data_IF_018644521190
#
_entry.id   IF_018644521190
#
_cell.length_a   1.000
_cell.length_b   1.000
_cell.length_c   1.000
_cell.angle_alpha   90.00
_cell.angle_beta   90.00
_cell.angle_gamma   90.00
#
_symmetry.space_group_name_H-M   'P 1'
#
loop_
_entity.id
_entity.type
_entity.pdbx_description
1 polymer ?
#
# COMPACT_ATOMS: atom_id res chain seq x y z
N UNK A 1 -6.22 1.40 -21.87
CA UNK A 1 -5.76 0.27 -20.76
C UNK A 1 -4.55 -0.58 -20.54
N UNK A 2 -4.21 -1.06 -21.46
CA UNK A 2 -2.66 -1.52 -21.18
C UNK A 2 -1.40 -0.61 -20.72
N UNK A 3 -1.36 0.48 -21.02
CA UNK A 3 -0.44 1.47 -20.47
C UNK A 3 -0.77 1.57 -19.24
N UNK A 4 -1.81 1.45 -18.58
CA UNK A 4 -2.04 1.97 -16.69
C UNK A 4 -1.87 0.61 -16.29
N UNK A 5 -2.34 -0.30 -16.81
CA UNK A 5 -1.52 -1.62 -15.81
C UNK A 5 -0.18 -1.30 -15.67
N UNK A 6 1.10 -1.40 -16.62
CA UNK A 6 2.37 -1.44 -16.76
C UNK A 6 2.84 -0.23 -15.77
N UNK A 7 2.36 0.91 -14.98
CA UNK A 7 2.43 1.93 -14.45
C UNK A 7 2.28 1.76 -12.94
N UNK A 8 0.96 0.94 -12.69
CA UNK A 8 0.17 0.49 -11.61
C UNK A 8 0.86 -0.86 -10.93
N UNK A 9 1.64 -1.45 -11.85
CA UNK A 9 2.57 -2.22 -11.37
C UNK A 9 4.38 -2.19 -10.98
N UNK A 10 4.33 -1.21 -11.96
CA UNK A 10 5.76 -0.80 -11.85
C UNK A 10 5.55 0.09 -10.19
N UNK A 11 5.07 0.94 -10.05
CA UNK A 11 4.44 1.71 -8.93
C UNK A 11 4.14 0.71 -7.89
N UNK A 12 3.72 -0.60 -8.09
CA UNK A 12 3.98 -1.21 -6.36
C UNK A 12 4.43 -1.79 -6.33
N UNK A 13 5.90 -2.35 -7.40
CA UNK A 13 6.92 -2.72 -6.93
C UNK A 13 7.71 -2.06 -6.22
N UNK A 14 7.61 -0.90 -6.88
CA UNK A 14 8.46 0.24 -6.17
C UNK A 14 7.80 0.52 -4.92
N UNK A 15 6.84 0.55 -4.35
CA UNK A 15 6.14 0.45 -3.65
C UNK A 15 6.66 -0.28 -2.16
N UNK A 16 6.91 -1.97 -3.00
CA UNK A 16 7.09 -3.36 -1.98
C UNK A 16 8.60 -3.05 -1.62
N UNK A 17 9.61 -2.35 -2.90
CA UNK A 17 10.92 -2.64 -2.66
C UNK A 17 11.14 -1.29 -1.74
N UNK A 18 10.28 -0.54 -1.33
CA UNK A 18 10.82 0.61 -0.55
C UNK A 18 10.34 -0.10 1.18
N UNK A 19 9.41 -0.86 0.93
CA UNK A 19 9.26 -1.51 2.50
C UNK A 19 10.07 -2.57 2.59
N UNK A 20 11.44 -2.79 1.57
CA UNK A 20 12.39 -3.93 1.91
C UNK A 20 13.85 -3.37 2.16
N UNK A 21 13.44 -2.20 3.25
CA UNK A 21 14.63 -1.42 3.14
C UNK A 21 16.00 -2.36 4.24
N UNK A 22 15.56 -3.68 4.35
CA UNK A 22 16.60 -4.46 5.24
C UNK A 22 17.78 -4.90 4.77
N UNK A 23 18.13 -4.52 3.63
CA UNK A 23 19.38 -4.81 3.50
C UNK A 23 20.16 -3.87 2.34
N UNK A 24 20.03 -2.69 2.30
CA UNK A 24 20.99 -1.98 1.04
C UNK A 24 20.98 -0.55 1.57
N UNK A 25 22.57 -0.32 1.93
CA UNK A 25 23.28 0.84 1.56
C UNK A 25 22.92 1.70 2.43
N UNK A 26 23.87 2.76 3.45
CA UNK A 26 24.01 3.58 3.95
C UNK A 26 23.41 5.14 3.42
N UNK A 27 22.17 4.80 2.57
CA UNK A 27 21.21 6.18 1.74
C UNK A 27 19.70 6.48 2.28
N UNK A 28 20.42 7.80 2.88
CA UNK A 28 19.43 8.72 3.64
C UNK A 28 18.74 8.04 4.98
N UNK A 29 18.38 9.19 5.72
CA UNK A 29 17.36 8.65 7.11
C UNK A 29 16.44 7.60 6.63
N UNK A 30 16.07 7.27 7.96
CA UNK A 30 14.47 6.38 7.78
C UNK A 30 13.38 7.06 7.70
N UNK A 31 13.72 8.53 8.17
CA UNK A 31 12.59 9.75 7.87
C UNK A 31 12.40 9.93 6.33
N UNK A 32 13.17 9.46 5.28
CA UNK A 32 13.27 10.12 4.15
C UNK A 32 12.76 8.72 3.41
N UNK A 33 12.98 7.83 3.73
CA UNK A 33 12.85 6.41 3.14
C UNK A 33 10.56 6.66 3.21
N UNK A 34 10.02 6.76 4.45
CA UNK A 34 8.67 6.99 5.11
C UNK A 34 8.25 7.52 3.88
N UNK A 35 8.59 8.77 3.60
CA UNK A 35 8.45 10.31 2.95
C UNK A 35 7.90 9.95 1.50
N UNK A 36 9.06 8.83 0.94
CA UNK A 36 8.97 8.37 -0.37
C UNK A 36 8.10 7.41 -0.92
N UNK A 37 8.07 6.66 0.51
CA UNK A 37 6.60 5.06 0.43
C UNK A 37 5.85 6.09 0.42
N UNK A 38 4.98 7.00 1.15
CA UNK A 38 4.01 7.53 1.21
C UNK A 38 3.95 8.04 0.07
N UNK A 39 4.66 8.85 -1.06
CA UNK A 39 4.77 9.74 -2.27
C UNK A 39 4.16 8.74 -2.71
N UNK A 40 4.99 7.52 -3.40
CA UNK A 40 4.96 6.54 -3.92
C UNK A 40 3.27 5.86 -3.95
N UNK A 41 2.92 5.40 -2.87
CA UNK A 41 1.78 4.68 -2.69
C UNK A 41 0.85 5.80 -2.93
N UNK A 42 0.70 7.23 -2.34
CA UNK A 42 -0.39 8.42 -2.77
C UNK A 42 -0.76 8.36 -4.24
N UNK A 43 0.59 8.17 -4.88
CA UNK A 43 0.69 8.37 -5.71
C UNK A 43 -0.21 6.91 -6.84
N UNK A 44 -0.07 5.49 -6.75
CA UNK A 44 -0.28 4.70 -7.17
C UNK A 44 -2.00 4.64 -6.62
N UNK A 45 -1.99 5.00 -5.84
CA UNK A 45 -3.53 5.64 -5.48
C UNK A 45 -4.54 5.93 -6.55
N UNK A 46 -3.87 6.97 -6.86
CA UNK A 46 -4.38 7.94 -7.57
C UNK A 46 -4.12 7.52 -9.15
N UNK A 47 -3.29 6.74 -9.62
CA UNK A 47 -3.56 6.12 -10.83
C UNK A 47 -4.17 4.89 -10.84
N UNK A 48 -3.90 4.09 -9.54
CA UNK A 48 -5.60 2.83 -9.89
C UNK A 48 -7.11 3.62 -9.99
N UNK A 49 -7.46 5.15 -9.30
CA UNK A 49 -8.62 5.52 -9.67
C UNK A 49 -8.87 5.88 -10.71
N UNK A 50 -8.04 6.87 -11.40
CA UNK A 50 -7.88 6.51 -13.01
C UNK A 50 -8.02 5.60 -13.93
N UNK A 51 -7.46 4.47 -13.44
CA UNK A 51 -7.29 3.19 -14.13
C UNK A 51 -8.73 2.55 -13.89
N UNK A 52 -8.97 2.54 -12.76
CA UNK A 52 -10.67 1.27 -12.79
C UNK A 52 -12.04 2.74 -13.09
N UNK A 53 -11.43 3.86 -12.87
CA UNK A 53 -13.03 4.81 -12.98
C UNK A 53 -13.93 5.06 -11.84
N UNK A 54 -12.36 4.53 -10.48
CA UNK A 54 -13.68 4.79 -9.24
C UNK A 54 -14.75 3.59 -9.03
N UNK A 55 -14.73 2.49 -10.23
CA UNK A 55 -15.01 1.25 -10.05
C UNK A 55 -14.63 0.15 -9.27
N UNK A 56 -15.19 -0.68 -7.85
CA UNK A 56 -14.77 -1.56 -7.80
C UNK A 56 -14.42 -3.12 -8.17
N UNK A 57 -15.09 -3.20 -9.23
CA UNK A 57 -14.77 -3.76 -10.15
C UNK A 57 -15.91 -4.96 -10.03
N UNK A 58 -15.71 -6.69 -10.29
CA UNK A 58 -16.43 -7.64 -9.56
C UNK A 58 -15.56 -8.69 -9.94
N UNK A 59 -15.48 -9.67 -9.43
CA UNK A 59 -14.91 -11.18 -8.88
C UNK A 59 -13.38 -10.69 -8.46
N UNK A 60 -12.41 -11.36 -9.17
CA UNK A 60 -11.18 -11.11 -9.02
C UNK A 60 -10.91 -9.85 -8.47
N UNK A 61 -11.32 -9.14 -9.62
CA UNK A 61 -11.01 -7.33 -9.45
C UNK A 61 -10.99 -6.34 -8.14
N UNK A 62 -12.43 -7.06 -8.03
CA UNK A 62 -13.18 -6.97 -6.84
C UNK A 62 -12.07 -6.92 -5.42
N UNK A 63 -11.76 -8.05 -5.23
CA UNK A 63 -11.02 -8.81 -4.26
C UNK A 63 -9.94 -8.54 -4.07
N UNK A 64 -9.24 -7.71 -5.23
CA UNK A 64 -7.92 -7.19 -5.80
C UNK A 64 -8.10 -5.63 -5.13
N UNK A 65 -9.13 -4.86 -5.59
CA UNK A 65 -9.40 -3.42 -4.88
C UNK A 65 -9.62 -3.72 -3.67
N UNK A 66 -10.35 -4.75 -2.65
CA UNK A 66 -10.31 -4.28 -1.33
C UNK A 66 -9.00 -4.38 -0.79
N UNK A 67 -8.44 -5.75 -1.39
CA UNK A 67 -7.27 -5.66 -0.87
C UNK A 67 -5.99 -4.51 -0.76
N UNK A 68 -5.84 -3.82 -2.63
CA UNK A 68 -5.28 -2.59 -2.29
C UNK A 68 -5.74 -1.42 -1.71
N UNK A 69 -7.17 -1.36 -1.31
CA UNK A 69 -7.81 -0.26 -0.21
C UNK A 69 -7.24 -0.94 0.72
N UNK A 70 -7.65 -1.75 1.30
CA UNK A 70 -7.21 -2.49 2.73
C UNK A 70 -5.88 -2.30 2.92
N UNK A 71 -4.94 -2.27 2.51
CA UNK A 71 -3.56 -2.13 2.81
C UNK A 71 -3.22 -0.77 2.73
N UNK A 72 -3.84 0.24 1.81
CA UNK A 72 -4.27 1.49 1.56
C UNK A 72 -4.79 2.55 3.42
N UNK A 73 -5.35 2.16 3.69
CA UNK A 73 -6.01 2.29 4.93
C UNK A 73 -5.33 1.95 6.05
N UNK A 74 -4.93 0.78 6.19
CA UNK A 74 -3.66 0.27 7.17
C UNK A 74 -2.39 1.47 7.74
N UNK A 75 -1.83 1.24 6.08
CA UNK A 75 -0.54 2.66 6.22
C UNK A 75 -1.24 3.57 6.55
N UNK A 76 -2.18 4.60 5.91
CA UNK A 76 -2.98 5.42 5.96
C UNK A 76 -2.79 5.74 7.67
N UNK A 77 -3.40 4.59 8.15
CA UNK A 77 -3.41 4.81 10.30
C UNK A 77 -2.28 4.73 10.30
N UNK A 78 -1.68 3.65 10.30
CA UNK A 78 -0.27 3.90 10.88
C UNK A 78 0.33 5.03 10.77
N UNK A 79 0.57 5.82 9.70
CA UNK A 79 1.09 7.09 9.25
C UNK A 79 0.26 8.09 10.27
N UNK A 80 -0.72 8.11 10.24
CA UNK A 80 -1.81 9.22 11.35
C UNK A 80 -1.50 9.18 12.95
N UNK A 81 -1.42 7.81 12.97
CA UNK A 81 -1.06 7.23 14.57
C UNK A 81 0.52 7.45 14.79
N UNK A 82 1.49 7.94 13.98
CA UNK A 82 2.72 8.23 13.76
C UNK A 82 2.77 9.66 14.62
N UNK A 83 2.09 10.50 13.20
CA UNK A 83 2.21 12.08 12.97
C UNK A 83 1.13 12.53 13.89
N UNK A 84 0.33 12.26 14.55
CA UNK A 84 -0.72 12.78 15.49
C UNK A 84 -0.26 12.36 16.91
N UNK A 85 0.46 11.72 17.22
CA UNK A 85 0.40 10.76 18.37
C UNK A 85 0.65 11.12 19.50
N UNK A 86 0.92 13.20 19.52
CA UNK A 86 0.73 14.34 20.65
C UNK A 86 -0.79 14.15 20.60
N UNK A 87 -1.31 14.19 19.80
CA UNK A 87 -3.09 14.68 19.84
C UNK A 87 -3.72 13.40 19.97
N UNK A 88 -3.76 12.71 19.18
CA UNK A 88 -4.39 11.16 19.74
C UNK A 88 -4.58 10.33 20.29
N UNK A 89 -3.12 10.51 21.12
CA UNK A 89 -3.39 9.45 22.25
C UNK A 89 -3.27 10.25 23.54
N UNK A 90 -3.79 9.98 24.68
CA UNK A 90 -3.62 10.61 26.16
C UNK A 90 -2.66 9.15 26.50
N UNK A 91 -2.25 8.02 26.51
CA UNK A 91 -1.13 7.20 26.47
C UNK A 91 -0.28 6.64 25.43
N UNK A 92 1.40 6.78 25.71
CA UNK A 92 2.26 6.08 24.68
C UNK A 92 1.38 4.80 24.23
N UNK A 93 0.75 3.67 25.28
CA UNK A 93 0.13 2.53 25.14
C UNK A 93 -0.53 2.45 24.03
N UNK A 94 -1.66 3.36 23.94
CA UNK A 94 -2.55 3.25 23.14
C UNK A 94 -2.14 4.06 21.34
N UNK A 95 -0.79 4.69 21.36
CA UNK A 95 0.17 4.69 20.54
C UNK A 95 0.81 3.82 19.89
N UNK A 96 1.49 3.21 20.60
CA UNK A 96 1.74 1.87 20.49
C UNK A 96 1.03 0.55 19.85
N UNK A 97 -0.10 0.31 20.50
CA UNK A 97 -1.07 -0.59 20.37
C UNK A 97 -1.55 -0.37 18.91
N UNK A 98 -1.93 0.77 18.42
CA UNK A 98 -2.38 1.33 17.46
C UNK A 98 -1.62 1.01 16.27
N UNK A 99 -0.08 1.30 16.40
CA UNK A 99 1.06 0.97 15.47
C UNK A 99 1.18 -0.13 15.20
N UNK A 100 1.09 -1.11 16.29
CA UNK A 100 1.29 -2.65 16.43
C UNK A 100 0.20 -3.03 15.30
N UNK A 101 -1.49 -2.76 15.69
CA UNK A 101 -2.84 -3.23 14.76
C UNK A 101 -2.40 -2.53 13.45
N UNK A 102 -2.11 -1.55 13.17
CA UNK A 102 -2.12 -0.81 11.73
C UNK A 102 -0.79 -1.76 10.84
N UNK A 103 0.59 -2.10 11.48
CA UNK A 103 1.27 -2.57 11.45
C UNK A 103 0.80 -4.44 10.83
N UNK A 104 0.36 -4.67 11.44
CA UNK A 104 -0.14 -6.38 11.35
C UNK A 104 -1.19 -6.24 10.07
N UNK A 105 -2.21 -5.11 10.09
CA UNK A 105 -3.36 -5.27 9.03
C UNK A 105 -2.61 -4.67 8.01
N UNK A 106 -1.70 -3.95 7.46
CA UNK A 106 -1.06 -3.86 6.49
C UNK A 106 0.00 -4.63 6.30
N UNK A 107 0.13 -5.33 7.01
CA UNK A 107 0.96 -7.14 6.60
C UNK A 107 0.20 -8.06 5.73
N UNK A 108 -0.93 -7.99 6.64
CA UNK A 108 -2.09 -8.74 6.36
C UNK A 108 -2.66 -8.72 4.86
N UNK A 109 -2.86 -7.40 4.79
CA UNK A 109 -3.37 -6.56 3.22
C UNK A 109 -2.44 -7.02 2.60
N UNK A 110 -0.97 -7.17 2.92
CA UNK A 110 -0.42 -7.36 1.39
C UNK A 110 -0.74 -8.48 1.38
N UNK A 111 -0.50 -9.55 2.04
CA UNK A 111 -0.52 -11.63 1.78
C UNK A 111 -1.17 -11.57 0.06
N UNK A 112 -2.74 -11.03 0.39
CA UNK A 112 -2.89 -11.34 -0.73
C UNK A 112 -2.76 -10.95 -2.18
N UNK A 113 -2.51 -9.67 -2.11
CA UNK A 113 -2.05 -8.55 -3.32
C UNK A 113 -1.52 -9.57 -4.63
N UNK A 114 -0.12 -9.89 -3.79
CA UNK A 114 0.37 -10.35 -5.16
C UNK A 114 0.08 -11.80 -5.80
N UNK A 115 -0.91 -12.38 -5.44
CA UNK A 115 -1.47 -13.66 -5.74
C UNK A 115 -2.69 -12.78 -6.05
N UNK A 116 -3.19 -12.45 -6.20
CA UNK A 116 -4.68 -11.54 -6.89
C UNK A 116 -3.91 -10.57 -8.20
N UNK A 117 -2.70 -10.03 -7.78
CA UNK A 117 -2.53 -9.30 -8.95
C UNK A 117 -1.40 -10.47 -9.49
N UNK A 118 -1.16 -11.41 -9.66
CA UNK A 118 -0.50 -12.21 -10.65
C UNK A 118 -1.71 -12.87 -11.40
N UNK A 119 -2.90 -13.07 -10.52
CA UNK A 119 -4.17 -13.77 -11.23
C UNK A 119 -4.55 -12.80 -12.41
N UNK A 120 -4.71 -11.54 -12.20
CA UNK A 120 -5.42 -10.61 -12.75
C UNK A 120 -4.72 -10.17 -14.33
N UNK A 121 -3.13 -9.81 -13.66
CA UNK A 121 -2.37 -10.21 -15.17
C UNK A 121 -2.47 -10.97 -16.33
N UNK A 122 -2.08 -12.26 -15.66
CA UNK A 122 -2.67 -13.56 -16.00
C UNK A 122 -3.99 -13.47 -17.03
N UNK A 123 -4.99 -13.43 -16.57
CA UNK A 123 -6.29 -13.35 -17.09
C UNK A 123 -6.47 -12.20 -18.36
N UNK A 124 -5.56 -11.07 -18.19
CA UNK A 124 -5.31 -10.35 -18.95
C UNK A 124 -4.58 -10.03 -20.09
N UNK A 125 -3.52 -10.80 -20.14
CA UNK A 125 -2.67 -11.92 -21.08
C UNK A 125 -2.89 -12.84 -21.89
N UNK A 126 -3.69 -13.64 -21.31
CA UNK A 126 -3.73 -15.09 -21.85
C UNK A 126 -5.27 -15.44 -22.92
N UNK A 127 -6.55 -14.64 -21.75
CA UNK A 127 -7.69 -14.40 -22.28
C UNK A 127 -7.93 -12.65 -23.13
#
# INVERSE_FOLDING_TARGET
MRKTIGALLALSLVAGLLSLRKRSVRLWEFATWRVLHVIVGTGTLLVLFLHTGVRLGSNLNMWLMISFLGITFAGAAAGAATALEHRLFATSGEAARTRSLSFWLHVLALWPLPLLLAMHILTVYFY
#
